data_IF_463229305598
#
_entry.id   IF_463229305598
#
_cell.length_a   1.000
_cell.length_b   1.000
_cell.length_c   1.000
_cell.angle_alpha   90.00
_cell.angle_beta   90.00
_cell.angle_gamma   90.00
#
_symmetry.space_group_name_H-M   'P 1'
#
loop_
_entity.id
_entity.type
_entity.pdbx_description
1 polymer ?
#
# COMPACT_ATOMS: atom_id res chain seq x y z
N UNK A 1 -19.05 36.55 -12.66
CA UNK A 1 -19.43 34.88 -13.18
C UNK A 1 -18.80 34.36 -13.90
N UNK A 2 -17.52 35.04 -15.03
CA UNK A 2 -16.72 34.23 -15.57
C UNK A 2 -15.62 33.20 -15.00
N UNK A 3 -15.48 33.04 -13.39
CA UNK A 3 -15.23 32.10 -12.23
C UNK A 3 -15.72 31.02 -12.11
N UNK A 4 -16.78 30.93 -12.57
CA UNK A 4 -17.45 29.21 -12.13
C UNK A 4 -18.09 29.00 -13.43
N UNK A 5 -17.50 29.35 -14.08
CA UNK A 5 -17.60 28.64 -15.68
C UNK A 5 -16.45 28.03 -16.06
N UNK A 6 -15.43 28.43 -15.74
CA UNK A 6 -13.80 27.86 -15.99
C UNK A 6 -13.74 26.51 -15.07
N UNK A 7 -14.37 26.33 -13.98
CA UNK A 7 -14.15 25.10 -12.93
C UNK A 7 -15.08 24.28 -13.41
N UNK A 8 -16.51 24.10 -13.99
CA UNK A 8 -17.43 23.29 -15.08
C UNK A 8 -16.77 22.82 -15.86
N UNK A 9 -16.03 23.44 -16.61
CA UNK A 9 -15.15 22.82 -18.36
C UNK A 9 -14.25 22.35 -17.46
N UNK A 10 -13.51 22.26 -17.01
CA UNK A 10 -12.12 21.60 -16.47
C UNK A 10 -12.84 19.98 -15.44
N UNK A 11 -13.75 20.39 -14.90
CA UNK A 11 -14.58 19.12 -14.32
C UNK A 11 -15.11 17.98 -15.33
N UNK A 12 -16.15 18.51 -16.54
CA UNK A 12 -16.37 17.77 -17.79
C UNK A 12 -15.08 17.22 -18.39
N UNK A 13 -13.82 18.02 -18.75
CA UNK A 13 -12.92 17.31 -19.24
C UNK A 13 -12.24 16.73 -18.71
N UNK A 14 -12.35 16.25 -17.66
CA UNK A 14 -11.64 15.06 -16.59
C UNK A 14 -12.71 13.66 -16.39
N UNK A 15 -13.89 14.02 -16.73
CA UNK A 15 -14.85 12.88 -16.11
C UNK A 15 -14.86 12.25 -18.28
N UNK A 16 -14.53 13.29 -18.79
CA UNK A 16 -14.92 12.23 -20.39
C UNK A 16 -13.39 11.64 -20.83
N UNK A 17 -12.78 11.78 -20.04
CA UNK A 17 -11.65 10.92 -20.31
C UNK A 17 -11.42 9.59 -19.25
N UNK A 18 -12.59 9.71 -18.53
CA UNK A 18 -12.40 8.45 -17.71
C UNK A 18 -13.27 7.22 -18.55
N UNK A 19 -14.03 7.05 -19.16
CA UNK A 19 -15.05 6.77 -19.76
C UNK A 19 -14.67 5.71 -21.00
N UNK A 20 -13.03 6.32 -21.60
CA UNK A 20 -12.16 5.85 -23.56
C UNK A 20 -11.59 4.79 -22.97
N UNK A 21 -11.54 3.79 -21.90
CA UNK A 21 -11.26 2.86 -22.13
C UNK A 21 -11.81 1.32 -22.32
N UNK A 22 -11.56 1.25 -23.47
CA UNK A 22 -11.87 0.66 -24.34
C UNK A 22 -11.90 -1.14 -23.61
N UNK A 23 -12.71 -2.19 -23.97
CA UNK A 23 -12.86 -3.37 -23.48
C UNK A 23 -12.18 -4.45 -24.24
N UNK A 24 -10.66 -4.87 -23.57
CA UNK A 24 -10.47 -6.01 -23.51
C UNK A 24 -8.79 -6.17 -22.49
N UNK A 25 -9.23 -6.76 -21.33
CA UNK A 25 -8.25 -7.37 -20.25
C UNK A 25 -8.68 -7.91 -19.24
N UNK A 26 -9.15 -8.79 -19.17
CA UNK A 26 -10.30 -9.82 -18.39
C UNK A 26 -9.49 -10.25 -17.39
N UNK A 27 -8.33 -9.91 -16.87
CA UNK A 27 -8.41 -10.63 -15.29
C UNK A 27 -6.92 -9.87 -14.99
N UNK A 28 -5.81 -9.26 -15.59
CA UNK A 28 -4.64 -9.00 -14.75
C UNK A 28 -4.84 -7.59 -14.45
N UNK A 29 -5.98 -6.51 -15.32
CA UNK A 29 -5.94 -5.01 -15.20
C UNK A 29 -7.16 -4.78 -13.76
N UNK A 30 -8.00 -5.85 -13.28
CA UNK A 30 -8.95 -5.97 -12.42
C UNK A 30 -8.67 -6.12 -11.26
N UNK A 31 -7.17 -6.62 -10.84
CA UNK A 31 -5.95 -7.17 -9.86
C UNK A 31 -5.59 -5.87 -9.44
N UNK A 32 -5.01 -4.94 -10.20
CA UNK A 32 -4.44 -3.88 -9.73
C UNK A 32 -5.24 -2.76 -9.28
N UNK A 33 -6.77 -3.01 -9.43
CA UNK A 33 -7.60 -2.25 -8.98
C UNK A 33 -7.83 -1.95 -7.63
N UNK A 34 -7.64 -3.23 -6.76
CA UNK A 34 -8.09 -3.62 -5.64
C UNK A 34 -7.22 -3.00 -4.85
N UNK A 35 -6.54 -3.43 -4.89
CA UNK A 35 -4.89 -2.50 -3.68
C UNK A 35 -5.29 -1.16 -4.34
N UNK A 36 -5.68 -0.26 -5.05
CA UNK A 36 -5.64 1.31 -4.65
C UNK A 36 -6.71 1.76 -4.04
N UNK A 37 -8.01 0.57 -4.40
CA UNK A 37 -9.24 0.64 -3.76
C UNK A 37 -9.31 0.95 -2.06
N UNK A 38 -8.29 -0.40 -1.65
CA UNK A 38 -7.80 -0.61 -0.11
C UNK A 38 -7.02 1.01 0.47
N UNK A 39 -5.99 1.24 -0.31
CA UNK A 39 -5.47 2.56 -0.01
C UNK A 39 -5.93 3.76 -0.03
N UNK A 40 -7.34 4.23 -1.02
CA UNK A 40 -7.70 5.41 -1.28
C UNK A 40 -8.62 5.26 0.03
N UNK A 41 -9.01 4.02 0.64
CA UNK A 41 -10.53 3.98 1.96
C UNK A 41 -9.48 4.02 2.90
N UNK A 42 -8.31 4.00 3.05
CA UNK A 42 -7.36 4.48 4.34
C UNK A 42 -7.05 5.52 4.45
N UNK A 43 -6.66 6.18 3.07
CA UNK A 43 -6.22 7.66 3.07
C UNK A 43 -7.39 8.56 3.58
N UNK A 44 -8.67 8.21 2.73
CA UNK A 44 -9.99 8.68 3.14
C UNK A 44 -10.37 8.93 4.93
N UNK A 45 -10.01 7.83 5.58
CA UNK A 45 -10.39 7.41 6.34
C UNK A 45 -9.22 8.97 7.31
N UNK A 46 -8.61 8.69 7.25
CA UNK A 46 -7.30 9.90 7.65
C UNK A 46 -7.61 11.22 7.27
N UNK A 47 -8.39 11.31 5.93
CA UNK A 47 -8.82 12.75 5.64
C UNK A 47 -10.23 13.22 6.32
N UNK A 48 -10.83 12.21 6.71
CA UNK A 48 -12.34 12.60 7.63
C UNK A 48 -11.80 12.63 8.86
N UNK A 49 -10.87 12.14 9.81
CA UNK A 49 -10.64 12.35 10.77
C UNK A 49 -9.81 13.20 10.63
N UNK A 50 -8.73 14.30 9.65
CA UNK A 50 -8.18 15.45 9.47
C UNK A 50 -9.32 16.50 9.94
N UNK A 51 -10.47 16.35 9.00
CA UNK A 51 -10.99 17.31 8.49
C UNK A 51 -12.57 17.72 9.46
N UNK A 52 -13.01 16.52 10.44
CA UNK A 52 -13.48 16.37 11.54
C UNK A 52 -13.20 16.68 13.14
N UNK A 53 -11.75 16.38 12.99
CA UNK A 53 -11.05 16.30 14.44
C UNK A 53 -11.46 15.27 15.05
N UNK A 54 -12.74 14.23 14.18
CA UNK A 54 -12.70 13.22 15.09
C UNK A 54 -12.14 12.14 15.19
N UNK A 55 -10.95 12.14 15.83
CA UNK A 55 -9.89 10.54 15.89
C UNK A 55 -9.68 9.44 16.57
N UNK A 56 -10.63 9.48 17.35
CA UNK A 56 -10.95 8.86 18.45
C UNK A 56 -11.24 7.22 18.27
N UNK A 57 -11.03 6.42 19.15
CA UNK A 57 -11.00 4.88 18.42
C UNK A 57 -12.47 4.07 18.41
N UNK A 58 -13.44 4.90 18.96
CA UNK A 58 -14.95 4.79 18.58
C UNK A 58 -15.30 5.19 16.77
N UNK A 59 -14.55 5.67 16.48
CA UNK A 59 -14.44 5.93 15.05
C UNK A 59 -13.58 5.41 14.60
N UNK A 60 -12.32 4.75 14.83
CA UNK A 60 -11.13 4.36 14.14
C UNK A 60 -11.34 2.98 13.40
N UNK A 61 -11.34 2.88 14.94
CA UNK A 61 -11.89 0.93 14.97
C UNK A 61 -12.59 0.60 14.20
N UNK A 62 -14.09 0.38 14.18
CA UNK A 62 -14.76 -0.07 12.95
C UNK A 62 -14.45 0.28 11.88
N UNK A 63 -13.47 1.59 10.90
CA UNK A 63 -13.16 1.68 9.82
C UNK A 63 -11.68 1.45 9.72
N UNK A 64 -11.19 0.70 10.75
CA UNK A 64 -10.04 -0.61 10.61
C UNK A 64 -10.43 -1.61 10.18
N UNK A 65 -11.36 -2.27 10.80
CA UNK A 65 -11.94 -3.70 10.80
C UNK A 65 -12.85 -3.37 9.53
N UNK A 66 -13.38 -2.96 9.20
CA UNK A 66 -14.06 -2.91 7.41
C UNK A 66 -12.74 -3.04 6.35
N UNK A 67 -11.65 -2.20 6.65
CA UNK A 67 -10.61 -1.78 5.51
C UNK A 67 -10.04 -3.14 5.80
N UNK A 68 -9.77 -3.73 6.72
CA UNK A 68 -9.23 -5.04 7.25
C UNK A 68 -10.19 -6.63 6.63
N UNK A 69 -11.36 -6.25 6.75
CA UNK A 69 -12.35 -6.90 6.01
C UNK A 69 -12.10 -7.50 4.70
N UNK A 70 -12.33 -5.95 4.13
CA UNK A 70 -12.25 -6.01 2.27
C UNK A 70 -10.45 -6.35 1.70
N UNK A 71 -9.62 -6.41 2.69
CA UNK A 71 -8.48 -6.84 2.51
C UNK A 71 -8.36 -8.29 2.31
N UNK A 72 -9.07 -8.76 3.44
CA UNK A 72 -8.89 -10.43 3.37
C UNK A 72 -9.87 -11.11 2.27
N UNK A 73 -10.66 -10.31 1.72
CA UNK A 73 -11.64 -11.04 0.76
C UNK A 73 -11.10 -10.76 -0.54
N UNK A 74 -10.69 -9.84 -0.66
CA UNK A 74 -9.46 -9.15 -1.64
C UNK A 74 -8.20 -10.39 -1.84
N UNK A 75 -7.86 -10.59 -1.02
CA UNK A 75 -6.77 -11.32 -1.16
C UNK A 75 -7.08 -13.07 -1.36
N UNK A 76 -8.25 -13.05 -0.70
CA UNK A 76 -9.16 -15.03 -0.84
C UNK A 76 -9.47 -15.20 -2.50
N UNK A 77 -9.76 -14.02 -2.93
CA UNK A 77 -10.04 -13.75 -4.30
C UNK A 77 -9.17 -13.58 -5.02
N UNK A 78 -7.74 -13.18 -4.62
CA UNK A 78 -6.43 -13.06 -5.91
C UNK A 78 -6.79 -11.65 -6.31
N UNK A 79 -7.29 -10.72 -5.44
CA UNK A 79 -7.54 -9.95 -6.49
C UNK A 79 -6.38 -8.68 -6.10
N UNK A 80 -5.32 -9.07 -4.91
CA UNK A 80 -3.92 -8.65 -4.62
C UNK A 80 -3.28 -10.05 -3.89
N UNK A 81 -1.87 -9.52 -4.39
CA UNK A 81 -0.86 -10.81 -4.42
C UNK A 81 -0.20 -10.57 -2.76
N UNK A 82 0.42 -11.88 -2.46
CA UNK A 82 0.38 -11.69 -0.88
C UNK A 82 1.59 -11.06 -0.53
N UNK A 83 2.69 -10.25 -0.94
CA UNK A 83 3.36 -9.02 -0.50
C UNK A 83 2.93 -7.88 -0.04
N UNK A 84 2.10 -7.21 -0.95
CA UNK A 84 0.65 -6.47 -1.18
C UNK A 84 0.88 -6.91 0.41
N UNK A 85 -0.51 -7.85 0.62
CA UNK A 85 -1.31 -7.94 1.71
C UNK A 85 -0.64 -7.84 3.06
N UNK A 86 0.71 -8.45 2.95
CA UNK A 86 1.13 -8.60 4.13
C UNK A 86 1.81 -7.16 4.90
N UNK A 87 1.98 -6.32 3.72
CA UNK A 87 2.76 -5.29 3.98
C UNK A 87 1.47 -3.81 4.15
N UNK A 88 0.57 -4.34 3.86
CA UNK A 88 -0.99 -3.54 4.10
C UNK A 88 -1.34 -3.84 5.10
N UNK A 89 -1.36 -5.29 5.65
CA UNK A 89 -1.77 -6.00 6.66
C UNK A 89 -0.69 -5.27 8.40
N UNK A 90 0.36 -5.66 8.20
CA UNK A 90 0.72 -4.69 8.98
C UNK A 90 1.24 -3.13 9.20
N UNK A 91 0.63 -2.35 8.00
CA UNK A 91 0.62 -0.75 7.98
C UNK A 91 -0.97 -0.95 9.30
N UNK A 92 -1.96 -1.59 8.90
CA UNK A 92 -3.06 -1.69 9.87
C UNK A 92 -2.81 -1.90 11.27
N UNK A 93 -2.18 -3.15 11.02
CA UNK A 93 -2.07 -3.28 12.90
C UNK A 93 -0.96 -2.25 13.71
N UNK A 94 -0.12 -1.39 12.82
CA UNK A 94 0.67 0.04 13.08
C UNK A 94 -0.55 0.75 13.77
N UNK A 95 -1.59 1.24 13.04
CA UNK A 95 -2.23 2.13 13.15
C UNK A 95 -3.11 1.41 14.27
N UNK A 96 -3.57 0.42 14.41
CA UNK A 96 -4.14 -0.14 15.40
C UNK A 96 -3.29 -0.28 17.11
N UNK A 97 -2.54 -0.27 17.22
CA UNK A 97 -1.33 -0.19 18.01
C UNK A 97 -0.88 1.15 18.62
N UNK A 98 -1.30 2.16 17.63
CA UNK A 98 -1.03 3.40 17.93
C UNK A 98 -2.83 4.17 18.73
N UNK A 99 -3.83 3.55 18.09
CA UNK A 99 -5.11 3.84 19.01
C UNK A 99 -5.43 3.15 20.62
N UNK A 100 -4.92 2.24 20.45
CA UNK A 100 -5.19 0.89 21.72
C UNK A 100 -5.09 1.66 23.11
N UNK A 101 -5.66 1.64 23.82
CA UNK A 101 -5.43 2.42 25.06
C UNK A 101 -5.14 0.97 25.68
N UNK A 102 -3.68 1.26 26.46
CA UNK A 102 -3.25 0.61 27.56
C UNK A 102 -3.03 0.66 29.01
N UNK A 103 -4.28 0.61 29.46
CA UNK A 103 -4.42 1.29 30.47
C UNK A 103 -3.10 0.55 32.02
N UNK A 104 -3.07 -0.90 31.75
CA UNK A 104 -2.20 -1.39 32.99
C UNK A 104 -0.95 -1.43 32.59
N UNK A 105 -0.54 -0.78 31.15
CA UNK A 105 1.13 -1.03 30.60
C UNK A 105 1.43 -2.12 29.86
N UNK A 106 0.53 -3.22 30.22
CA UNK A 106 1.15 -4.12 29.14
C UNK A 106 1.67 -4.47 28.15
N UNK A 107 0.76 -3.95 27.19
CA UNK A 107 1.15 -3.62 25.60
C UNK A 107 2.18 -3.00 25.49
N UNK A 108 2.40 -1.76 26.38
CA UNK A 108 3.48 -0.88 26.40
C UNK A 108 4.92 -1.33 25.42
N UNK A 109 5.58 -2.56 25.78
CA UNK A 109 6.70 -2.98 25.49
C UNK A 109 6.69 -3.06 24.13
N UNK A 110 5.17 -3.96 23.44
CA UNK A 110 5.13 -4.65 22.50
C UNK A 110 5.00 -3.28 21.16
N UNK A 111 4.18 -2.54 21.89
CA UNK A 111 3.64 -1.25 20.98
C UNK A 111 4.84 -0.67 20.62
N UNK A 112 5.71 -0.15 21.58
CA UNK A 112 7.35 0.74 21.32
C UNK A 112 8.29 -0.37 19.99
N UNK A 113 8.21 -1.69 20.36
CA UNK A 113 8.97 -3.09 19.24
C UNK A 113 8.56 -2.41 18.20
N UNK A 114 7.08 -3.10 18.27
CA UNK A 114 6.18 -3.38 16.60
C UNK A 114 6.15 -1.86 15.85
N UNK A 115 6.19 -0.85 16.51
CA UNK A 115 6.03 0.77 15.67
C UNK A 115 7.40 1.71 15.45
N UNK A 116 8.09 0.60 16.53
CA UNK A 116 9.53 1.64 16.30
C UNK A 116 10.29 0.63 15.01
N UNK A 117 10.49 -0.84 14.96
CA UNK A 117 10.63 -1.62 13.83
C UNK A 117 9.97 -0.82 12.48
N UNK A 118 8.57 -0.10 12.54
CA UNK A 118 7.99 -0.03 11.23
C UNK A 118 8.75 0.90 10.95
N UNK A 119 8.35 2.23 11.85
CA UNK A 119 9.08 3.07 11.52
C UNK A 119 10.68 3.02 11.25
N UNK A 120 11.77 2.50 11.30
CA UNK A 120 12.62 1.82 11.33
C UNK A 120 12.84 1.10 9.95
N UNK A 121 12.01 0.66 9.44
CA UNK A 121 11.70 -0.23 8.01
C UNK A 121 11.55 0.83 7.08
N UNK A 122 10.38 1.92 7.32
CA UNK A 122 10.15 2.36 6.41
C UNK A 122 10.72 3.39 6.25
N UNK A 123 11.03 4.49 7.24
CA UNK A 123 11.99 5.24 7.44
C UNK A 123 13.79 5.20 7.30
N UNK A 124 14.36 4.35 7.66
CA UNK A 124 15.47 3.65 7.88
C UNK A 124 16.23 4.51 9.21
N UNK A 125 15.61 4.94 10.13
CA UNK A 125 15.90 5.64 11.12
C UNK A 125 15.23 5.14 12.42
N UNK A 126 15.70 5.10 13.66
CA UNK A 126 15.37 4.59 15.19
C UNK A 126 14.72 5.72 15.66
N UNK A 127 13.64 5.46 16.12
CA UNK A 127 12.84 6.53 16.94
C UNK A 127 12.63 5.85 18.50
N UNK A 128 13.02 6.75 19.54
CA UNK A 128 12.02 6.28 20.75
C UNK A 128 10.63 6.73 20.86
N UNK A 129 9.89 5.35 20.71
CA UNK A 129 8.27 6.01 20.42
C UNK A 129 7.72 6.51 21.70
N UNK A 130 8.43 6.40 22.78
CA UNK A 130 7.94 7.07 23.78
C UNK A 130 7.80 8.83 23.58
N UNK A 131 6.75 9.55 24.12
CA UNK A 131 6.03 10.89 24.15
C UNK A 131 5.46 11.59 23.41
N UNK A 132 5.00 12.59 23.02
CA UNK A 132 4.14 13.41 22.17
C UNK A 132 5.04 13.39 20.84
N UNK A 133 6.73 13.56 21.00
CA UNK A 133 6.70 13.79 19.93
C UNK A 133 7.46 12.55 18.85
N UNK A 134 6.82 11.67 19.05
CA UNK A 134 6.43 10.26 18.58
C UNK A 134 6.19 10.08 17.52
N UNK A 135 4.58 10.75 17.75
CA UNK A 135 3.56 10.63 17.06
C UNK A 135 3.54 11.28 15.87
N UNK A 136 3.98 12.29 15.43
CA UNK A 136 4.89 12.85 14.23
C UNK A 136 5.36 11.98 13.20
N UNK A 137 6.30 11.53 13.86
CA UNK A 137 7.43 10.35 13.34
C UNK A 137 6.57 9.01 12.52
N UNK A 138 5.92 8.76 13.77
CA UNK A 138 4.63 7.38 13.42
C UNK A 138 3.98 7.98 12.04
N UNK A 139 3.54 8.97 12.34
CA UNK A 139 2.30 9.28 11.28
C UNK A 139 2.89 9.49 10.05
N UNK A 140 4.42 9.97 10.17
CA UNK A 140 4.76 10.06 8.97
C UNK A 140 5.79 8.63 7.94
N UNK A 141 6.01 7.88 9.05
CA UNK A 141 6.01 6.55 8.94
C UNK A 141 4.94 5.93 8.08
N UNK A 142 3.67 6.19 8.59
CA UNK A 142 2.22 5.47 8.22
C UNK A 142 1.93 6.01 6.95
N UNK A 143 2.15 7.40 6.19
CA UNK A 143 1.91 7.90 5.12
C UNK A 143 3.26 7.74 4.17
N UNK A 144 4.42 7.68 4.01
CA UNK A 144 5.12 6.98 3.73
C UNK A 144 5.16 5.38 3.52
N UNK A 145 4.67 4.81 4.07
CA UNK A 145 3.74 2.90 4.40
C UNK A 145 3.07 3.27 2.83
N UNK A 146 2.13 3.85 3.49
CA UNK A 146 0.73 4.55 1.89
C UNK A 146 1.46 4.57 0.60
N UNK A 147 2.44 5.68 0.41
CA UNK A 147 3.24 5.63 -0.57
C UNK A 147 3.87 4.76 -1.07
N UNK A 148 4.68 3.73 -0.26
CA UNK A 148 5.13 2.50 -0.50
C UNK A 148 4.77 1.64 -1.69
N UNK A 149 3.35 1.43 -0.96
CA UNK A 149 2.37 0.61 -1.55
C UNK A 149 1.95 1.26 -2.79
N UNK A 150 1.53 2.62 -2.94
CA UNK A 150 1.29 2.37 -4.42
C UNK A 150 2.72 2.72 -5.38
N UNK A 151 3.82 3.10 -4.60
CA UNK A 151 4.41 2.53 -5.46
C UNK A 151 5.00 1.05 -6.25
N UNK A 152 4.32 0.18 -4.75
CA UNK A 152 4.52 -1.40 -5.24
C UNK A 152 3.23 -1.66 -6.29
N UNK A 153 2.61 -1.07 -6.67
CA UNK A 153 1.13 -1.52 -7.14
C UNK A 153 1.84 -0.67 -8.48
N UNK A 154 2.35 0.20 -8.66
CA UNK A 154 2.38 1.02 -10.26
C UNK A 154 3.96 0.57 -10.77
N UNK A 155 4.74 0.02 -9.89
CA UNK A 155 5.57 -0.95 -10.44
C UNK A 155 5.69 -2.28 -10.44
N UNK A 156 4.23 -3.05 -9.84
CA UNK A 156 4.34 -4.27 -10.31
C UNK A 156 4.13 -4.98 -11.78
N UNK A 157 3.99 -4.64 -13.12
CA UNK A 157 4.12 -4.81 -14.23
C UNK A 157 5.60 -4.79 -14.69
N UNK A 158 5.94 -3.63 -14.46
CA UNK A 158 7.82 -3.62 -15.00
C UNK A 158 8.45 -4.54 -14.05
N UNK A 159 8.14 -4.75 -13.07
CA UNK A 159 9.19 -5.99 -12.31
C UNK A 159 8.73 -7.41 -13.08
N UNK A 160 7.70 -7.50 -13.30
CA UNK A 160 6.87 -8.75 -14.23
C UNK A 160 8.27 -9.24 -15.28
N UNK A 161 8.01 -8.15 -15.97
CA UNK A 161 8.46 -7.45 -17.53
C UNK A 161 10.39 -8.11 -16.73
N UNK A 162 10.98 -7.01 -16.19
CA UNK A 162 11.96 -6.87 -15.97
C UNK A 162 12.68 -8.71 -15.51
N UNK A 163 11.18 -9.58 -14.30
CA UNK A 163 12.19 -10.59 -14.32
C UNK A 163 11.90 -12.00 -15.62
N UNK A 164 10.72 -11.73 -16.18
CA UNK A 164 10.53 -12.51 -17.95
C UNK A 164 11.96 -12.29 -18.57
N UNK A 165 12.79 -10.88 -18.95
CA UNK A 165 14.02 -10.47 -19.14
C UNK A 165 14.96 -11.55 -18.77
N UNK A 166 14.93 -11.46 -17.23
CA UNK A 166 15.90 -12.15 -16.24
C UNK A 166 16.31 -13.77 -16.75
N UNK A 167 15.14 -14.06 -16.91
CA UNK A 167 14.84 -15.34 -17.14
C UNK A 167 15.31 -15.92 -18.44
N UNK A 168 14.86 -15.33 -19.31
CA UNK A 168 15.24 -15.58 -20.97
C UNK A 168 17.25 -15.20 -20.85
N UNK A 169 17.66 -14.51 -20.41
CA UNK A 169 18.99 -14.05 -20.49
C UNK A 169 19.36 -14.86 -19.55
N UNK A 170 18.78 -15.60 -18.40
CA UNK A 170 19.55 -16.82 -17.58
C UNK A 170 19.08 -18.28 -18.57
N UNK A 171 18.04 -18.04 -19.08
CA UNK A 171 17.93 -19.84 -20.09
C UNK A 171 19.37 -19.39 -21.15
N UNK A 172 19.36 -18.34 -22.07
CA UNK A 172 20.51 -18.32 -23.24
C UNK A 172 22.19 -18.29 -22.73
N UNK A 173 22.00 -17.83 -21.56
CA UNK A 173 23.44 -18.32 -21.03
C UNK A 173 23.54 -19.55 -20.67
N UNK A 174 22.56 -20.48 -20.08
CA UNK A 174 22.69 -21.99 -19.63
C UNK A 174 22.75 -22.71 -21.08
N UNK A 175 22.16 -22.23 -22.03
CA UNK A 175 22.58 -23.07 -23.57
C UNK A 175 23.89 -23.00 -23.98
N UNK A 176 24.48 -21.68 -24.12
CA UNK A 176 25.58 -21.39 -24.70
C UNK A 176 26.55 -22.31 -24.16
N UNK A 177 26.56 -22.50 -22.11
CA UNK A 177 27.49 -23.27 -21.81
C UNK A 177 27.52 -24.69 -22.19
N UNK A 178 25.67 -25.15 -22.62
CA UNK A 178 25.67 -26.34 -22.38
C UNK A 178 26.54 -27.24 -24.13
N UNK A 179 26.16 -25.95 -24.81
CA UNK A 179 26.78 -25.49 -26.44
C UNK A 179 28.12 -26.00 -26.72
N UNK A 180 28.72 -25.48 -25.47
CA UNK A 180 30.36 -25.51 -25.41
C UNK A 180 30.50 -26.61 -25.15
N UNK A 181 29.77 -27.24 -24.25
CA UNK A 181 30.98 -28.34 -23.32
C UNK A 181 30.15 -29.45 -24.37
N UNK A 182 29.45 -29.42 -25.74
CA UNK A 182 29.81 -30.63 -26.21
C UNK A 182 30.25 -30.24 -27.38
N UNK A 183 31.37 -29.61 -27.87
CA UNK A 183 31.95 -29.63 -28.97
C UNK A 183 33.56 -29.57 -28.08
N UNK A 184 33.74 -29.54 -26.97
CA UNK A 184 35.00 -30.22 -26.07
C UNK A 184 35.12 -31.47 -25.71
N UNK A 185 33.81 -32.52 -26.11
CA UNK A 185 33.84 -33.94 -26.03
C UNK A 185 34.11 -34.56 -27.58
#
# INVERSE_FOLDING_TARGET
MARKVFILVFLGLFAANLFAIDNSETSAAQNDKQGYVLLDRLVGMFQKMATTGTGGREKVEPALEGIMADAKKAYSEKQIDPVFFRSFNRLLMVIKLTIIEDNEGILGPLIEQEVGEFVADVKGIKIDVTGKKSIGFVADAIAQGILNLHIYLDTEKEREKLMQELEKKFEAEAKKVKKEKMICE
#
